data_IF_688864295207
#
_entry.id   IF_688864295207
#
_cell.length_a   1.000
_cell.length_b   1.000
_cell.length_c   1.000
_cell.angle_alpha   90.00
_cell.angle_beta   90.00
_cell.angle_gamma   90.00
#
_symmetry.space_group_name_H-M   'P 1'
#
loop_
_entity.id
_entity.type
_entity.pdbx_description
1 polymer ?
#
# COMPACT_ATOMS: atom_id res chain seq x y z
N UNK A 1 23.76 -2.49 -37.67
CA UNK A 1 24.79 -2.40 -36.53
C UNK A 1 23.60 -1.09 -35.73
N UNK A 2 22.39 -0.33 -36.59
CA UNK A 2 21.45 0.51 -35.88
C UNK A 2 20.18 -0.51 -35.65
N UNK A 3 19.91 -1.39 -36.08
CA UNK A 3 18.80 -2.18 -36.08
C UNK A 3 19.00 -2.80 -34.44
N UNK A 4 19.85 -3.39 -33.96
CA UNK A 4 20.29 -3.58 -32.59
C UNK A 4 20.03 -2.83 -31.95
N UNK A 5 20.79 -1.76 -31.82
CA UNK A 5 20.53 -0.32 -31.15
C UNK A 5 19.28 0.12 -31.08
N UNK A 6 18.69 0.28 -31.74
CA UNK A 6 17.22 0.50 -31.62
C UNK A 6 16.34 0.07 -30.45
N UNK A 7 16.70 -1.53 -30.87
CA UNK A 7 15.88 -2.59 -30.07
C UNK A 7 16.02 -2.27 -28.56
N UNK A 8 17.43 -2.24 -28.06
CA UNK A 8 17.99 -2.04 -26.95
C UNK A 8 18.03 -0.73 -25.90
N UNK A 9 17.66 0.53 -26.94
CA UNK A 9 16.92 1.42 -26.97
C UNK A 9 15.40 1.16 -26.10
N UNK A 10 14.55 0.53 -27.40
CA UNK A 10 13.30 0.31 -26.89
C UNK A 10 12.70 -0.12 -25.69
N UNK A 11 13.64 -1.21 -25.17
CA UNK A 11 13.54 -2.00 -24.16
C UNK A 11 14.61 -1.60 -23.05
N UNK A 12 14.82 -0.42 -22.82
CA UNK A 12 15.17 0.34 -22.19
C UNK A 12 14.14 1.49 -21.52
N UNK A 13 14.00 2.15 -22.11
CA UNK A 13 12.88 2.80 -22.27
C UNK A 13 11.42 2.14 -21.84
N UNK A 14 11.66 1.40 -21.73
CA UNK A 14 9.86 0.19 -21.46
C UNK A 14 10.31 -0.11 -19.82
N UNK A 15 11.75 -0.48 -19.63
CA UNK A 15 12.06 -0.78 -18.21
C UNK A 15 12.22 0.72 -17.69
N UNK A 16 12.18 1.66 -18.11
CA UNK A 16 12.52 2.82 -16.82
C UNK A 16 10.78 3.44 -16.90
N UNK A 17 9.73 3.10 -17.81
CA UNK A 17 8.50 3.21 -17.73
C UNK A 17 7.95 2.32 -16.26
N UNK A 18 8.29 1.15 -16.57
CA UNK A 18 8.22 -0.18 -15.69
C UNK A 18 8.60 0.63 -14.27
N UNK A 19 10.16 1.26 -14.26
CA UNK A 19 10.31 1.31 -12.75
C UNK A 19 9.43 2.69 -12.26
N UNK A 20 9.21 3.38 -13.41
CA UNK A 20 8.64 4.55 -12.94
C UNK A 20 7.14 4.71 -11.84
N UNK A 21 6.00 3.50 -12.56
CA UNK A 21 5.09 3.06 -12.32
C UNK A 21 5.17 2.07 -11.19
N UNK A 22 6.64 1.44 -11.09
CA UNK A 22 6.11 0.71 -9.89
C UNK A 22 6.87 1.12 -8.57
N UNK A 23 7.61 2.26 -8.53
CA UNK A 23 7.75 3.35 -7.83
C UNK A 23 6.83 3.86 -7.46
N UNK A 24 6.37 4.52 -8.06
CA UNK A 24 4.82 5.14 -7.50
C UNK A 24 3.75 4.28 -6.82
N UNK A 25 3.40 3.10 -7.39
CA UNK A 25 2.88 1.86 -6.65
C UNK A 25 3.71 1.50 -5.24
N UNK A 26 4.64 1.13 -5.30
CA UNK A 26 5.55 1.34 -3.39
C UNK A 26 4.88 2.52 -2.82
N UNK A 27 5.56 3.56 -3.49
CA UNK A 27 5.14 4.87 -2.83
C UNK A 27 3.25 5.14 -1.95
N UNK A 28 2.77 4.61 -3.35
CA UNK A 28 1.60 4.32 -2.64
C UNK A 28 1.14 3.25 -1.64
N UNK A 29 1.48 2.80 -1.57
CA UNK A 29 1.71 1.41 -0.91
C UNK A 29 2.19 1.55 0.57
N UNK A 30 3.56 2.62 0.65
CA UNK A 30 3.81 2.72 1.51
C UNK A 30 2.96 3.87 2.55
N UNK A 31 1.52 4.01 2.20
CA UNK A 31 1.07 4.39 3.22
C UNK A 31 -0.02 3.63 3.49
N UNK A 32 0.81 3.00 4.76
CA UNK A 32 -0.06 1.75 5.23
C UNK A 32 -1.44 2.17 5.60
N UNK A 33 -2.41 1.55 4.90
CA UNK A 33 -3.51 1.47 5.26
C UNK A 33 -3.67 0.85 6.90
N UNK A 34 -4.32 1.57 7.86
CA UNK A 34 -4.42 0.97 9.09
C UNK A 34 -5.21 -0.09 9.21
N UNK A 35 -5.56 -1.76 9.78
CA UNK A 35 -5.83 -2.69 9.47
C UNK A 35 -7.20 -1.87 9.66
N UNK A 36 -7.91 -1.36 10.53
CA UNK A 36 -9.29 -1.21 10.77
C UNK A 36 -9.79 -0.17 9.31
N UNK A 37 -9.02 0.54 8.73
CA UNK A 37 -9.56 1.09 7.27
C UNK A 37 -9.26 -0.05 6.08
N UNK A 38 -8.91 -0.89 6.68
CA UNK A 38 -8.52 -2.12 5.29
C UNK A 38 -10.07 -3.33 5.39
N UNK A 39 -10.87 -3.14 6.81
CA UNK A 39 -12.05 -3.78 6.96
C UNK A 39 -13.22 -3.06 6.90
N UNK A 40 -13.12 -1.63 7.14
CA UNK A 40 -14.30 -1.28 7.09
C UNK A 40 -14.23 0.43 6.19
N UNK A 41 -15.00 0.38 4.77
CA UNK A 41 -14.80 1.42 4.17
C UNK A 41 -15.04 3.26 4.57
N UNK A 42 -15.91 3.14 5.63
CA UNK A 42 -16.51 4.18 6.69
C UNK A 42 -15.21 4.66 7.19
N UNK A 43 -14.11 3.55 8.21
CA UNK A 43 -12.68 4.20 8.40
C UNK A 43 -12.40 4.29 7.49
N UNK A 44 -11.64 3.61 6.28
CA UNK A 44 -11.11 4.07 5.18
C UNK A 44 -11.07 5.46 4.50
N UNK A 45 -12.70 6.46 4.14
CA UNK A 45 -13.02 7.56 3.84
C UNK A 45 -12.38 8.07 5.24
N UNK A 46 -12.49 8.36 6.38
CA UNK A 46 -12.39 8.64 7.62
C UNK A 46 -10.74 9.27 7.32
N UNK A 47 -9.84 8.05 6.89
CA UNK A 47 -8.42 7.89 7.03
C UNK A 47 -7.75 8.71 6.07
N UNK A 48 -8.52 8.80 4.65
CA UNK A 48 -8.40 9.04 3.32
C UNK A 48 -8.33 10.80 3.77
N UNK A 49 -9.87 11.32 4.01
CA UNK A 49 -10.20 12.76 4.58
C UNK A 49 -9.32 13.42 5.84
N UNK A 50 -9.44 12.55 6.71
CA UNK A 50 -8.64 12.88 8.03
C UNK A 50 -7.83 12.24 8.28
N UNK A 51 -6.86 12.07 8.84
CA UNK A 51 -6.16 11.09 9.48
C UNK A 51 -5.61 11.34 11.06
N UNK A 52 -5.76 12.67 11.45
CA UNK A 52 -5.89 12.88 12.41
C UNK A 52 -7.11 12.08 13.85
N UNK A 53 -8.17 12.85 12.68
CA UNK A 53 -9.52 12.29 13.28
C UNK A 53 -9.88 10.95 13.50
N UNK A 54 -9.13 10.30 12.49
CA UNK A 54 -9.26 8.71 12.19
C UNK A 54 -8.39 8.30 13.55
N UNK A 55 -6.70 8.48 13.84
CA UNK A 55 -6.23 8.29 14.90
C UNK A 55 -6.88 8.41 16.30
N UNK A 56 -7.54 9.44 16.56
CA UNK A 56 -8.15 9.43 17.90
C UNK A 56 -9.04 8.70 18.14
N UNK A 57 -10.25 8.44 16.84
CA UNK A 57 -11.27 7.33 17.02
C UNK A 57 -10.38 5.91 17.32
N UNK A 58 -9.88 5.73 16.23
CA UNK A 58 -9.30 4.08 16.06
C UNK A 58 -8.57 3.57 16.50
N UNK A 59 -7.26 4.76 16.80
CA UNK A 59 -5.98 4.40 17.13
C UNK A 59 -6.11 3.64 18.48
N UNK A 60 -7.07 3.18 19.21
CA UNK A 60 -6.71 2.50 20.35
C UNK A 60 -7.31 1.08 19.68
N UNK A 61 -8.42 0.84 19.13
CA UNK A 61 -9.07 -0.53 18.20
C UNK A 61 -8.19 -1.10 17.42
N UNK A 62 -7.14 0.22 16.80
CA UNK A 62 -5.83 -0.74 15.63
C UNK A 62 -4.79 -1.32 16.61
N UNK A 63 -4.76 -0.39 17.87
CA UNK A 63 -3.51 -1.36 18.73
C UNK A 63 -3.86 -2.62 19.13
N UNK A 64 -5.15 -2.34 19.84
CA UNK A 64 -5.97 -4.22 20.50
C UNK A 64 -5.88 -4.97 19.25
N UNK A 65 -6.24 -4.84 17.89
CA UNK A 65 -6.02 -5.35 16.72
C UNK A 65 -5.20 -6.04 16.83
N UNK A 66 -3.89 -5.09 16.35
CA UNK A 66 -2.59 -5.17 16.36
C UNK A 66 -1.97 -6.39 17.08
N UNK A 67 -2.04 -6.15 18.48
CA UNK A 67 -2.07 -6.98 19.79
C UNK A 67 -2.70 -8.52 19.40
N UNK A 68 -3.85 -8.43 19.42
CA UNK A 68 -4.91 -9.69 18.35
C UNK A 68 -4.40 -10.82 17.44
N UNK A 69 -3.87 -10.28 16.68
CA UNK A 69 -3.21 -10.50 15.78
C UNK A 69 -1.81 -11.50 15.68
N UNK A 70 -1.13 -10.50 16.64
CA UNK A 70 0.29 -10.91 17.37
C UNK A 70 0.14 -12.57 18.00
N UNK A 71 -0.94 -12.53 18.89
CA UNK A 71 -1.51 -13.32 19.87
C UNK A 71 -1.96 -14.60 19.17
N UNK A 72 -2.76 -14.17 17.82
CA UNK A 72 -3.30 -15.50 16.98
C UNK A 72 -2.94 -15.32 15.64
N UNK A 73 -1.94 -15.88 15.31
CA UNK A 73 -1.68 -15.55 13.94
C UNK A 73 -2.31 -16.17 12.42
N UNK A 74 -3.34 -17.55 13.17
CA UNK A 74 -4.23 -18.16 12.61
C UNK A 74 -5.04 -17.81 11.22
N UNK A 75 -5.78 -17.28 11.65
CA UNK A 75 -7.52 -16.20 10.89
C UNK A 75 -6.76 -15.36 9.72
N UNK A 76 -5.59 -15.53 9.44
CA UNK A 76 -5.14 -14.38 8.00
C UNK A 76 -4.80 -15.25 6.75
N UNK A 77 -6.00 -16.47 6.85
CA UNK A 77 -6.18 -17.60 5.46
C UNK A 77 -7.33 -18.52 5.82
N UNK A 78 -8.31 -17.94 5.84
CA UNK A 78 -9.68 -18.68 5.12
C UNK A 78 -10.89 -18.87 4.60
#
# INVERSE_FOLDING_TARGET
MDAEYSEWVIIGLGLMSLITVLYQYLRSRKRKIPLSAQNDVKAKRLWQCDPQAYQRKFGDIDRQLQANLEKNPKDEGT
#
